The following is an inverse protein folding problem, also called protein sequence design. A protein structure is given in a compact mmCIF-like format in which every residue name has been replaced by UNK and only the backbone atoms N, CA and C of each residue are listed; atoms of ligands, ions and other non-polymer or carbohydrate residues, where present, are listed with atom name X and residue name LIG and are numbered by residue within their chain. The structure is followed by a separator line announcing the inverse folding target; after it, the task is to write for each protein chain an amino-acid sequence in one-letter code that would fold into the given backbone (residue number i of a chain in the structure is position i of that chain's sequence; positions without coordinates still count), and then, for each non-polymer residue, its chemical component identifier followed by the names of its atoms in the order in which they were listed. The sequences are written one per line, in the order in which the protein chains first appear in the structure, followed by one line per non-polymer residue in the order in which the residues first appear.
data_IF_254361108377
#
_entry.id   IF_254361108377
#
_cell.length_a   1.000
_cell.length_b   1.000
_cell.length_c   1.000
_cell.angle_alpha   90.00
_cell.angle_beta   90.00
_cell.angle_gamma   90.00
#
_symmetry.space_group_name_H-M   'P 1'
#
loop_
_entity.id
_entity.type
_entity.pdbx_description
1 polymer ?
#
# COMPACT_ATOMS: atom_id res chain seq x y z
N UNK A 1 -9.47 43.45 -20.47
CA UNK A 1 -9.16 42.30 -20.25
C UNK A 1 -7.64 42.40 -20.69
N UNK A 2 -7.04 43.15 -21.81
CA UNK A 2 -6.09 43.50 -22.15
C UNK A 2 -4.73 44.01 -21.04
N UNK A 3 -4.92 44.73 -19.95
CA UNK A 3 -3.94 45.34 -19.13
C UNK A 3 -3.99 43.89 -18.14
N UNK A 4 -4.83 43.51 -17.80
CA UNK A 4 -4.64 42.64 -16.63
C UNK A 4 -3.38 41.36 -17.32
N UNK A 5 -3.50 40.70 -18.66
CA UNK A 5 -2.53 39.96 -19.46
C UNK A 5 -1.55 40.84 -19.22
N UNK A 6 -1.15 41.73 -19.40
CA UNK A 6 0.16 42.41 -19.66
C UNK A 6 1.09 42.52 -18.20
N UNK A 7 0.03 42.57 -16.87
CA UNK A 7 0.86 42.32 -15.95
C UNK A 7 1.29 41.12 -15.43
N UNK A 8 0.63 40.01 -16.11
CA UNK A 8 1.21 38.65 -15.86
C UNK A 8 2.60 38.58 -16.29
N UNK A 9 3.76 37.87 -15.22
CA UNK A 9 5.08 38.00 -15.46
C UNK A 9 5.19 36.56 -14.66
N UNK A 10 5.84 35.50 -15.42
CA UNK A 10 6.07 34.59 -14.82
C UNK A 10 7.06 34.61 -13.97
N UNK A 11 7.15 34.26 -12.51
CA UNK A 11 8.15 34.38 -11.66
C UNK A 11 8.23 32.90 -11.23
N UNK A 12 9.91 32.03 -11.48
CA UNK A 12 9.83 30.71 -11.09
C UNK A 12 10.31 31.14 -9.90
N UNK A 13 9.63 29.53 -9.47
CA UNK A 13 9.82 29.42 -7.47
C UNK A 13 10.91 29.14 -7.30
N UNK A 14 11.96 29.98 -6.71
CA UNK A 14 12.95 29.66 -6.20
C UNK A 14 12.95 28.66 -4.33
N UNK A 15 12.69 27.90 -4.64
CA UNK A 15 13.20 26.68 -3.52
C UNK A 15 13.44 27.72 -2.01
N UNK A 16 12.48 27.87 -0.44
CA UNK A 16 13.19 27.89 0.24
C UNK A 16 13.14 26.88 1.37
N UNK A 17 13.60 27.19 2.37
CA UNK A 17 14.07 26.02 3.58
C UNK A 17 12.58 25.77 4.13
N UNK A 18 12.10 24.58 3.52
CA UNK A 18 10.77 24.19 3.97
C UNK A 18 9.50 24.06 2.82
N UNK A 19 10.84 24.67 1.40
CA UNK A 19 9.52 24.90 0.57
C UNK A 19 10.65 24.28 -0.95
N UNK A 20 10.87 23.32 -0.92
CA UNK A 20 11.89 23.28 -2.25
C UNK A 20 11.07 23.21 -3.47
N UNK A 21 11.88 23.67 -4.35
CA UNK A 21 11.53 23.79 -5.54
C UNK A 21 11.08 22.80 -6.55
N UNK A 22 11.54 21.52 -6.40
CA UNK A 22 11.18 19.95 -6.18
C UNK A 22 10.78 19.10 -5.48
N UNK A 23 10.31 18.48 -5.35
CA UNK A 23 9.80 17.24 -4.35
C UNK A 23 9.49 16.20 -4.83
N UNK A 24 10.31 15.03 -4.91
CA UNK A 24 9.80 13.91 -5.20
C UNK A 24 8.55 13.05 -4.61
N UNK A 25 7.37 12.46 -5.02
CA UNK A 25 6.57 12.35 -4.04
C UNK A 25 6.18 10.78 -4.83
N UNK A 26 6.83 9.71 -4.13
CA UNK A 26 6.25 8.52 -4.52
C UNK A 26 5.11 7.78 -4.48
N UNK A 27 4.13 7.61 -4.99
CA UNK A 27 2.42 7.39 -4.43
C UNK A 27 2.27 5.79 -5.28
N UNK A 28 2.17 4.93 -4.34
CA UNK A 28 2.22 3.50 -5.04
C UNK A 28 0.18 3.50 -5.25
N UNK A 29 0.28 3.47 -6.49
CA UNK A 29 -1.30 3.31 -7.20
C UNK A 29 -1.52 2.53 -7.14
N UNK A 30 -1.87 1.22 -6.69
CA UNK A 30 -2.67 -0.07 -6.86
C UNK A 30 -4.28 0.05 -7.59
N UNK A 31 -4.06 -0.83 -8.61
CA UNK A 31 -5.21 -1.23 -9.85
C UNK A 31 -5.42 -2.48 -9.67
N UNK A 32 -6.36 -2.46 -8.80
CA UNK A 32 -7.35 -3.69 -8.64
C UNK A 32 -8.22 -4.36 -9.90
N UNK A 33 -7.73 -5.52 -10.87
CA UNK A 33 -8.69 -5.93 -11.71
C UNK A 33 -9.77 -7.51 -11.09
N UNK A 34 -10.57 -7.01 -11.41
CA UNK A 34 -12.35 -7.96 -11.13
C UNK A 34 -12.69 -7.94 -9.78
N UNK A 35 -13.69 -7.23 -9.70
CA UNK A 35 -14.88 -7.87 -9.04
C UNK A 35 -16.07 -6.35 -9.21
N UNK A 36 -17.09 -6.95 -9.21
CA UNK A 36 -18.28 -6.09 -9.39
C UNK A 36 -18.37 -4.78 -8.72
N UNK A 37 -17.55 -4.28 -8.21
CA UNK A 37 -17.71 -2.89 -7.32
C UNK A 37 -16.22 -2.17 -7.54
N UNK A 38 -16.35 -1.16 -8.04
CA UNK A 38 -15.22 -0.40 -7.58
C UNK A 38 -14.53 -0.36 -6.51
N UNK A 39 -13.57 -0.47 -6.19
CA UNK A 39 -12.67 -0.36 -4.81
C UNK A 39 -13.34 1.09 -3.96
N UNK A 40 -13.48 0.43 -3.10
CA UNK A 40 -14.34 1.61 -1.83
C UNK A 40 -13.27 3.27 -2.18
N UNK A 41 -13.99 4.05 -2.39
CA UNK A 41 -12.89 5.17 -2.57
C UNK A 41 -11.79 5.67 -1.08
N UNK A 42 -12.41 4.59 -0.02
CA UNK A 42 -11.46 4.58 1.03
C UNK A 42 -10.14 4.07 0.90
N UNK A 43 -10.23 3.30 -0.24
CA UNK A 43 -8.85 2.20 -0.57
C UNK A 43 -8.02 3.62 -1.49
N UNK A 44 -7.68 4.54 -0.90
CA UNK A 44 -6.52 5.92 -1.44
C UNK A 44 -5.58 5.12 0.17
N UNK A 45 -5.70 4.58 0.69
CA UNK A 45 -4.30 4.32 1.50
C UNK A 45 -3.41 3.07 1.73
N UNK A 46 -2.11 2.88 1.77
CA UNK A 46 -1.40 1.65 1.40
C UNK A 46 -1.94 0.75 2.14
N UNK A 47 -1.78 -0.43 1.40
CA UNK A 47 -2.13 -1.37 1.55
C UNK A 47 -2.24 -1.81 3.66
N UNK A 48 -1.42 -1.75 4.53
CA UNK A 48 -1.25 -1.28 5.24
C UNK A 48 -2.10 -1.11 6.44
N UNK A 49 -3.29 -0.32 5.80
CA UNK A 49 -4.01 0.49 5.97
C UNK A 49 -5.07 -0.12 5.89
N UNK A 50 -5.30 -1.26 5.62
CA UNK A 50 -6.86 -2.38 5.06
C UNK A 50 -7.41 -2.76 6.45
N UNK A 51 -8.38 -2.28 6.37
CA UNK A 51 -9.12 -2.81 7.88
C UNK A 51 -9.27 -4.50 8.12
N UNK A 52 -8.90 -5.13 9.27
CA UNK A 52 -9.47 -6.52 9.27
C UNK A 52 -10.72 -6.80 9.08
N UNK A 53 -11.45 -6.05 9.11
CA UNK A 53 -12.96 -6.58 8.76
C UNK A 53 -12.89 -7.02 6.94
N UNK A 54 -12.36 -6.27 6.68
CA UNK A 54 -12.53 -6.13 5.02
C UNK A 54 -11.79 -7.41 4.52
N UNK A 55 -10.38 -7.71 5.50
CA UNK A 55 -9.75 -8.86 5.13
C UNK A 55 -10.72 -10.06 5.36
N UNK A 56 -11.55 -10.17 6.46
CA UNK A 56 -12.00 -11.14 6.84
C UNK A 56 -13.41 -11.58 5.98
N UNK A 57 -13.81 -10.22 5.60
CA UNK A 57 -15.17 -10.49 4.10
C UNK A 57 -14.07 -11.69 2.92
N UNK A 58 -13.09 -10.56 2.59
CA UNK A 58 -12.32 -11.30 1.46
C UNK A 58 -11.95 -12.30 1.67
N UNK A 59 -11.43 -13.73 2.69
CA UNK A 59 -11.49 -14.85 3.18
C UNK A 59 -12.42 -15.29 3.41
N UNK A 60 -13.46 -14.82 3.82
CA UNK A 60 -15.14 -15.71 3.45
C UNK A 60 -15.33 -15.85 2.19
N UNK A 61 -15.12 -15.21 1.31
CA UNK A 61 -15.66 -15.17 0.15
C UNK A 61 -15.12 -16.12 -0.42
N UNK A 62 -13.41 -15.85 -0.60
CA UNK A 62 -12.56 -17.03 -1.18
C UNK A 62 -12.40 -18.31 -1.18
N UNK A 63 -12.93 -18.57 0.16
CA UNK A 63 -13.46 -20.00 1.19
C UNK A 63 -14.24 -20.59 0.30
N UNK A 64 -15.46 -19.53 0.02
CA UNK A 64 -17.03 -19.80 -0.54
C UNK A 64 -16.82 -19.91 -2.01
N UNK A 65 -15.95 -19.63 -2.73
CA UNK A 65 -15.76 -19.67 -4.26
C UNK A 65 -15.03 -20.34 -4.66
N UNK A 66 -13.91 -20.24 -3.74
CA UNK A 66 -12.60 -21.10 -4.35
C UNK A 66 -11.83 -21.94 -2.95
N UNK A 67 -12.64 -22.91 -2.35
CA UNK A 67 -12.30 -23.52 -1.47
C UNK A 67 -10.79 -24.17 -0.86
N UNK A 68 -10.19 -24.81 -2.48
CA UNK A 68 -9.18 -25.12 -2.75
C UNK A 68 -7.82 -24.64 -3.14
N UNK A 69 -8.17 -23.14 -3.18
CA UNK A 69 -6.91 -22.37 -3.34
C UNK A 69 -6.52 -22.11 -2.11
N UNK A 70 -5.06 -21.67 -2.14
CA UNK A 70 -4.37 -21.18 -0.74
C UNK A 70 -4.72 -19.33 -0.93
N UNK A 71 -4.63 -19.21 0.33
CA UNK A 71 -5.36 -17.97 1.10
C UNK A 71 -4.50 -17.02 0.22
N UNK A 72 -3.04 -17.21 0.15
CA UNK A 72 -1.88 -16.07 -0.82
C UNK A 72 -2.67 -15.50 -1.77
N UNK A 73 -3.21 -16.34 -2.45
CA UNK A 73 -4.24 -15.67 -4.09
C UNK A 73 -5.88 -14.83 -3.83
N UNK A 74 -6.02 -14.49 -2.35
CA UNK A 74 -6.97 -13.57 -1.75
C UNK A 74 -6.29 -12.23 -2.02
N UNK A 75 -6.94 -11.07 -2.50
CA UNK A 75 -6.61 -10.20 -3.68
C UNK A 75 -5.86 -9.17 -2.29
N UNK A 76 -5.59 -9.10 -1.00
CA UNK A 76 -5.05 -8.51 -0.08
C UNK A 76 -3.55 -9.14 0.10
N UNK A 77 -3.52 -10.56 0.34
CA UNK A 77 -2.29 -10.97 0.41
C UNK A 77 -2.02 -11.14 -0.92
N UNK A 78 -2.14 -11.13 -2.05
CA UNK A 78 -2.00 -10.97 -3.24
C UNK A 78 -0.74 -10.14 -3.53
N UNK A 79 -1.64 -9.10 -3.69
CA UNK A 79 -1.10 -7.35 -3.68
C UNK A 79 -0.26 -7.37 -2.71
N UNK A 80 -0.46 -7.87 -1.66
CA UNK A 80 1.10 -7.26 -0.56
C UNK A 80 2.36 -8.00 -1.28
N UNK A 81 2.31 -9.36 -1.61
CA UNK A 81 3.29 -10.00 -2.29
C UNK A 81 3.62 -9.54 -3.30
N UNK A 82 2.63 -8.88 -4.29
CA UNK A 82 3.06 -7.89 -5.48
C UNK A 82 3.73 -6.17 -5.96
N UNK A 83 3.52 -5.78 -3.78
CA UNK A 83 4.01 -5.05 -3.30
C UNK A 83 5.51 -5.30 -3.10
N UNK A 84 5.78 -6.46 -2.93
CA UNK A 84 6.82 -6.72 -2.45
C UNK A 84 7.73 -6.52 -3.41
N UNK A 85 7.60 -6.63 -4.64
CA UNK A 85 8.59 -6.91 -6.33
C UNK A 85 8.35 -5.56 -6.81
N UNK A 86 7.61 -4.46 -6.19
CA UNK A 86 7.56 -3.59 -7.05
C UNK A 86 8.63 -2.29 -7.00
N UNK A 87 8.95 -1.08 -8.07
CA UNK A 87 10.22 -0.54 -8.12
C UNK A 87 10.38 0.30 -7.08
N UNK A 88 9.43 0.34 -6.24
CA UNK A 88 9.83 0.86 -4.59
C UNK A 88 10.88 0.08 -3.66
N UNK A 89 10.65 -0.91 -3.96
CA UNK A 89 11.05 -2.11 -3.01
C UNK A 89 12.08 -2.59 -3.41
N UNK A 90 11.99 -3.13 -4.93
CA UNK A 90 13.24 -3.05 -5.68
C UNK A 90 14.51 -2.19 -5.73
N UNK A 91 14.43 -0.77 -5.31
CA UNK A 91 15.34 0.49 -5.11
C UNK A 91 15.99 -0.22 -3.68
N UNK A 92 15.09 -0.70 -2.50
CA UNK A 92 15.74 -0.83 -0.93
C UNK A 92 16.04 -2.46 -0.95
N UNK A 93 16.00 -3.08 -1.84
CA UNK A 93 16.16 -4.72 -1.53
C UNK A 93 16.36 -5.66 -2.67
N UNK A 94 17.46 -6.58 -2.81
CA UNK A 94 18.10 -7.29 -3.76
C UNK A 94 16.86 -8.28 -4.15
N UNK A 95 16.33 -8.41 -5.22
CA UNK A 95 15.64 -9.35 -5.65
C UNK A 95 15.26 -11.05 -5.08
N UNK A 96 16.86 -11.20 -4.28
CA UNK A 96 16.82 -12.92 -3.46
C UNK A 96 15.76 -12.31 -2.09
N UNK A 97 16.48 -10.83 -1.52
CA UNK A 97 15.92 -10.58 -0.40
C UNK A 97 14.30 -10.78 -0.64
N UNK A 98 13.45 -10.15 -1.52
CA UNK A 98 12.42 -10.00 -1.94
C UNK A 98 11.95 -10.92 -2.25
N UNK A 99 12.50 -12.08 -2.65
CA UNK A 99 11.91 -13.62 -2.71
C UNK A 99 11.54 -14.17 -0.73
N UNK A 100 12.64 -14.09 -0.11
CA UNK A 100 12.38 -14.48 1.38
C UNK A 100 11.43 -13.63 1.94
N UNK A 101 10.96 -12.47 1.64
CA UNK A 101 10.33 -11.74 2.18
C UNK A 101 8.44 -12.35 2.10
N UNK A 102 8.44 -12.51 0.68
CA UNK A 102 7.34 -13.04 0.22
C UNK A 102 7.16 -14.63 0.77
N UNK A 103 8.54 -15.39 1.16
CA UNK A 103 7.84 -16.24 1.65
C UNK A 103 7.69 -16.15 3.12
N UNK A 104 7.97 -15.22 3.75
CA UNK A 104 7.72 -14.82 4.98
C UNK A 104 6.81 -13.91 4.92
N UNK A 105 6.08 -13.74 3.93
CA UNK A 105 4.40 -13.27 4.01
C UNK A 105 3.14 -14.17 3.86
N UNK A 106 3.82 -15.15 3.14
CA UNK A 106 3.39 -16.70 2.61
C UNK A 106 3.14 -17.31 4.00
N UNK A 107 4.01 -17.73 5.02
CA UNK A 107 4.34 -18.36 5.84
C UNK A 107 2.71 -17.49 7.18
N UNK A 108 2.86 -16.50 7.28
CA UNK A 108 2.76 -15.93 8.29
C UNK A 108 1.16 -15.59 7.94
N UNK A 109 0.44 -16.00 6.66
CA UNK A 109 -0.89 -16.11 6.32
C UNK A 109 -1.88 -16.60 7.57
N UNK A 110 -1.68 -17.96 7.83
CA UNK A 110 -2.66 -18.02 9.12
C UNK A 110 -2.74 -17.55 10.13
N UNK A 111 -1.74 -17.15 10.86
CA UNK A 111 -1.90 -16.10 12.06
C UNK A 111 -2.33 -14.77 11.37
N UNK A 112 -2.01 -14.10 10.86
CA UNK A 112 -2.88 -13.09 10.14
C UNK A 112 -3.90 -12.78 10.29
N UNK A 113 -4.76 -14.09 9.35
CA UNK A 113 -5.85 -14.24 9.60
C UNK A 113 -6.89 -14.59 10.71
N UNK A 114 -6.07 -15.38 11.65
CA UNK A 114 -6.75 -15.70 12.72
C UNK A 114 -6.59 -14.17 13.89
N UNK A 115 -5.66 -13.40 13.99
CA UNK A 115 -5.81 -12.04 14.40
C UNK A 115 -6.31 -10.91 14.11
N UNK A 116 -6.77 -11.02 12.92
CA UNK A 116 -7.96 -10.52 12.12
C UNK A 116 -9.09 -10.68 12.42
N UNK A 117 -9.48 -12.04 12.06
CA UNK A 117 -10.84 -12.38 12.34
C UNK A 117 -11.24 -12.18 14.14
N UNK A 118 -10.14 -12.05 15.17
CA UNK A 118 -10.54 -11.44 15.95
C UNK A 118 -10.59 -10.12 16.76
N UNK A 119 -9.99 -9.43 16.27
CA UNK A 119 -10.02 -8.01 15.85
C UNK A 119 -10.32 -7.15 14.84
N UNK A 120 -11.41 -7.25 14.00
CA UNK A 120 -11.96 -6.26 13.03
C UNK A 120 -11.30 -5.19 12.45
N UNK A 121 -11.67 -4.40 13.27
CA UNK A 121 -11.70 -3.14 13.46
C UNK A 121 -10.04 -2.51 13.53
N UNK A 122 -9.29 -3.26 13.88
CA UNK A 122 -8.12 -3.41 13.75
C UNK A 122 -7.33 -3.32 12.29
N UNK A 123 -6.04 -2.58 11.78
CA UNK A 123 -5.48 -2.68 10.69
C UNK A 123 -4.51 -3.68 9.82
N UNK A 124 -5.22 -4.47 9.33
CA UNK A 124 -4.19 -5.54 8.26
C UNK A 124 -2.80 -5.43 8.56
N UNK A 125 -2.12 -3.87 8.40
CA UNK A 125 -0.77 -3.63 8.43
C UNK A 125 -0.25 -3.77 9.78
N UNK A 126 -1.13 -3.70 10.85
CA UNK A 126 -0.36 -4.32 11.97
C UNK A 126 0.05 -5.71 12.43
N UNK A 127 -0.58 -6.71 11.74
CA UNK A 127 0.08 -8.10 11.57
C UNK A 127 0.97 -8.47 10.73
N UNK A 128 1.18 -7.75 9.84
CA UNK A 128 2.38 -8.07 8.87
C UNK A 128 3.46 -8.26 9.58
N UNK A 129 4.43 -9.25 9.32
CA UNK A 129 5.67 -8.90 9.70
C UNK A 129 6.47 -7.94 9.56
N UNK A 130 7.52 -7.76 10.80
CA UNK A 130 8.17 -6.84 10.84
C UNK A 130 8.69 -6.18 10.10
N UNK A 131 9.69 -6.66 8.88
CA UNK A 131 10.64 -6.64 7.94
C UNK A 131 9.66 -6.34 6.67
N UNK A 132 8.17 -6.84 6.14
CA UNK A 132 6.99 -6.33 5.87
C UNK A 132 6.95 -5.00 5.87
N UNK A 133 5.86 -4.70 7.26
CA UNK A 133 5.41 -3.65 8.05
C UNK A 133 6.27 -2.76 7.58
N UNK A 134 7.63 -2.92 8.09
CA UNK A 134 8.59 -1.41 7.60
C UNK A 134 8.83 -1.06 6.06
N UNK A 135 8.44 -2.01 5.17
CA UNK A 135 8.15 -1.53 3.93
C UNK A 135 7.21 -1.08 3.72
N UNK A 136 5.71 -0.94 4.05
CA UNK A 136 4.51 -0.69 4.15
C UNK A 136 4.20 0.80 4.53
N UNK A 137 5.06 0.84 5.66
CA UNK A 137 5.25 2.10 6.41
C UNK A 137 5.73 3.50 6.07
N UNK A 138 6.97 3.16 5.47
CA UNK A 138 8.00 3.55 4.39
C UNK A 138 6.73 4.55 3.27
N UNK A 139 5.74 3.87 3.09
CA UNK A 139 5.21 4.60 1.91
C UNK A 139 3.89 5.93 2.46
N UNK A 140 3.93 5.75 3.78
CA UNK A 140 2.93 6.52 4.40
C UNK A 140 3.74 8.08 4.96
N UNK A 141 4.86 7.38 6.00
CA UNK A 141 5.84 8.11 6.58
C UNK A 141 6.37 9.44 5.67
N UNK A 142 6.72 9.17 4.36
CA UNK A 142 7.33 10.26 3.62
C UNK A 142 6.86 11.37 3.53
N UNK A 143 4.92 11.10 3.85
CA UNK A 143 4.27 12.68 3.58
C UNK A 143 4.57 13.92 4.84
N UNK A 144 4.89 12.77 5.76
CA UNK A 144 5.56 14.17 6.98
C UNK A 144 6.63 14.13 7.66
N UNK A 145 7.02 13.36 7.39
CA UNK A 145 8.39 13.25 8.11
C UNK A 145 10.02 13.98 6.94
N UNK A 146 9.96 15.42 6.44
CA UNK A 146 10.94 16.21 6.74
C UNK A 146 11.33 17.80 6.70
N UNK A 147 11.38 17.31 8.32
CA UNK A 147 11.73 19.21 9.31
C UNK A 147 12.94 19.63 8.31
#
# INVERSE_FOLDING_TARGET
MEQALRQWRYKPWVGTVGAPPMTTITVPVIFGSHGYRRFNTEVTVGLGNIRCGYLNHEVKSARQDYPKEPLSKVDVFWYTGQALFGSHVAHLRSEPQRQVLLEQLGAAIPMMVSNCRSNPDRLYGDYLPTPIKALMVGLAEQAEGSE
#
